data_IF_871144816040
#
_entry.id   IF_871144816040
#
_cell.length_a   1.000
_cell.length_b   1.000
_cell.length_c   1.000
_cell.angle_alpha   90.00
_cell.angle_beta   90.00
_cell.angle_gamma   90.00
#
_symmetry.space_group_name_H-M   'P 1'
#
loop_
_entity.id
_entity.type
_entity.pdbx_description
1 polymer ?
#
# COMPACT_ATOMS: atom_id res chain seq x y z
N UNK A 1 -25.32 -68.38 -19.55
CA UNK A 1 -26.39 -66.66 -19.30
C UNK A 1 -25.39 -65.71 -20.70
N UNK A 2 -25.97 -66.23 -21.88
CA UNK A 2 -27.01 -65.76 -22.37
C UNK A 2 -28.03 -64.25 -21.89
N UNK A 3 -28.00 -63.23 -22.55
CA UNK A 3 -28.62 -62.51 -23.85
C UNK A 3 -28.99 -61.53 -23.71
N UNK A 4 -27.99 -60.28 -24.54
CA UNK A 4 -28.78 -59.81 -26.04
C UNK A 4 -29.50 -59.20 -25.69
N UNK A 5 -29.46 -57.74 -27.10
CA UNK A 5 -30.46 -57.14 -27.28
C UNK A 5 -29.79 -55.93 -26.72
N UNK A 6 -29.11 -55.02 -28.24
CA UNK A 6 -29.39 -54.64 -29.53
C UNK A 6 -30.54 -53.69 -29.81
N UNK A 7 -30.36 -52.63 -29.83
CA UNK A 7 -30.97 -51.93 -31.33
C UNK A 7 -31.61 -50.36 -31.17
N UNK A 8 -31.02 -50.08 -31.99
CA UNK A 8 -31.21 -48.40 -32.96
C UNK A 8 -31.87 -47.52 -32.09
N UNK A 9 -31.59 -46.12 -32.91
CA UNK A 9 -31.57 -45.94 -34.10
C UNK A 9 -32.47 -44.60 -34.25
N UNK A 10 -31.62 -43.49 -34.34
CA UNK A 10 -32.30 -42.80 -35.14
C UNK A 10 -34.22 -42.48 -35.68
N UNK A 11 -34.90 -42.04 -35.18
CA UNK A 11 -36.20 -40.82 -35.76
C UNK A 11 -35.92 -39.82 -34.77
N UNK A 12 -36.34 -38.79 -35.63
CA UNK A 12 -36.32 -38.16 -36.54
C UNK A 12 -37.52 -37.16 -36.41
N UNK A 13 -37.10 -35.72 -36.19
CA UNK A 13 -37.91 -34.73 -36.29
C UNK A 13 -37.66 -32.97 -36.27
N UNK A 14 -37.63 -33.04 -37.74
CA UNK A 14 -37.03 -31.92 -38.01
C UNK A 14 -37.86 -30.50 -37.92
N UNK A 15 -37.39 -29.60 -37.35
CA UNK A 15 -37.81 -27.82 -37.53
C UNK A 15 -36.69 -27.17 -37.64
N UNK A 16 -36.32 -26.52 -38.67
CA UNK A 16 -36.12 -25.11 -38.93
C UNK A 16 -36.23 -24.36 -38.26
N UNK A 17 -34.73 -24.28 -38.96
CA UNK A 17 -34.12 -22.45 -38.35
C UNK A 17 -34.87 -21.31 -39.00
N UNK A 18 -36.14 -20.77 -38.28
CA UNK A 18 -36.56 -19.94 -38.76
C UNK A 18 -35.95 -18.59 -37.41
N UNK A 19 -34.73 -18.30 -37.74
CA UNK A 19 -34.96 -16.72 -37.22
C UNK A 19 -35.96 -15.64 -37.46
N UNK A 20 -35.96 -14.74 -36.69
CA UNK A 20 -36.40 -13.43 -36.27
C UNK A 20 -38.03 -13.35 -35.63
N UNK A 21 -38.23 -12.79 -34.50
CA UNK A 21 -38.21 -11.21 -34.36
C UNK A 21 -37.79 -10.43 -33.81
N UNK A 22 -37.26 -9.24 -33.91
CA UNK A 22 -36.97 -8.26 -33.34
C UNK A 22 -36.53 -8.16 -31.61
N UNK A 23 -35.57 -8.36 -31.49
CA UNK A 23 -35.30 -7.14 -30.51
C UNK A 23 -33.24 -7.29 -30.32
N UNK A 24 -32.80 -6.70 -31.58
CA UNK A 24 -31.15 -6.76 -31.35
C UNK A 24 -31.21 -5.28 -30.53
N UNK A 25 -31.18 -4.94 -29.15
CA UNK A 25 -30.89 -3.76 -28.63
C UNK A 25 -31.04 -3.92 -26.73
N UNK A 26 -31.04 -5.36 -26.26
CA UNK A 26 -31.19 -5.42 -24.83
C UNK A 26 -29.58 -5.37 -24.52
N UNK A 27 -28.46 -4.12 -24.67
CA UNK A 27 -27.94 -3.94 -23.62
C UNK A 27 -27.66 -4.83 -22.08
N UNK A 28 -26.27 -5.64 -22.10
CA UNK A 28 -26.16 -6.46 -20.96
C UNK A 28 -26.52 -5.22 -19.72
N UNK A 29 -27.35 -5.03 -19.01
CA UNK A 29 -27.08 -3.73 -17.51
C UNK A 29 -26.74 -4.70 -16.93
N UNK A 30 -25.59 -4.40 -16.19
CA UNK A 30 -24.13 -5.03 -15.46
C UNK A 30 -25.53 -4.23 -14.28
N UNK A 31 -26.39 -5.21 -13.55
CA UNK A 31 -26.85 -4.36 -12.12
C UNK A 31 -25.99 -4.18 -10.73
N UNK A 32 -25.16 -4.34 -11.24
CA UNK A 32 -24.48 -3.77 -9.68
C UNK A 32 -22.75 -2.90 -9.86
N UNK A 33 -23.38 -1.68 -10.53
CA UNK A 33 -22.68 -0.93 -10.40
C UNK A 33 -22.28 -1.08 -8.83
N UNK A 34 -21.16 -1.63 -8.33
CA UNK A 34 -20.83 -0.80 -7.12
C UNK A 34 -20.67 0.31 -6.58
N UNK A 35 -21.37 1.36 -6.09
CA UNK A 35 -21.25 2.52 -5.82
C UNK A 35 -19.54 2.78 -5.36
N UNK A 36 -19.06 3.56 -6.16
CA UNK A 36 -17.35 4.17 -5.51
C UNK A 36 -17.61 4.90 -4.64
N UNK A 37 -18.60 4.21 -3.49
CA UNK A 37 -18.61 4.90 -2.18
C UNK A 37 -17.75 5.00 -1.39
N UNK A 38 -16.83 3.06 -1.22
CA UNK A 38 -15.50 3.06 -0.13
C UNK A 38 -14.44 3.48 -0.75
N UNK A 39 -14.26 3.96 -2.11
CA UNK A 39 -12.59 4.19 -2.75
C UNK A 39 -12.97 6.20 -2.52
N UNK A 40 -13.92 7.22 -2.29
CA UNK A 40 -13.54 8.45 -1.99
C UNK A 40 -13.22 8.94 -0.62
N UNK A 41 -12.48 7.96 0.06
CA UNK A 41 -12.00 8.64 1.41
C UNK A 41 -10.71 8.43 1.75
N UNK A 42 -10.06 8.18 0.49
CA UNK A 42 -8.46 7.93 0.36
C UNK A 42 -8.20 10.02 0.58
N UNK A 43 -8.21 10.69 2.21
CA UNK A 43 -7.12 11.56 2.43
C UNK A 43 -6.01 11.19 2.03
N UNK A 44 -5.65 12.41 0.83
CA UNK A 44 -4.47 11.97 0.24
C UNK A 44 -3.72 12.53 1.65
N UNK A 45 -2.52 11.97 2.57
CA UNK A 45 -1.95 12.26 3.09
C UNK A 45 -1.12 13.39 2.39
N UNK A 46 -1.04 14.77 2.67
CA UNK A 46 -0.35 15.55 2.69
C UNK A 46 1.02 15.94 3.47
N UNK A 47 1.96 15.48 2.97
CA UNK A 47 3.19 15.69 4.09
C UNK A 47 3.82 17.33 3.70
N UNK A 48 3.59 18.05 5.14
CA UNK A 48 3.65 19.52 4.83
C UNK A 48 5.43 19.34 5.38
N UNK A 49 6.25 19.79 4.72
CA UNK A 49 7.79 19.80 5.25
C UNK A 49 7.99 20.83 6.52
N UNK A 50 7.40 20.60 7.28
CA UNK A 50 7.23 21.75 8.81
C UNK A 50 8.29 23.17 8.79
N UNK A 51 9.42 22.47 8.57
CA UNK A 51 10.65 23.73 8.82
C UNK A 51 12.12 23.10 8.15
N UNK A 52 12.74 23.30 7.08
CA UNK A 52 13.80 22.73 6.27
C UNK A 52 14.96 23.39 7.07
N UNK A 53 15.95 22.62 8.21
CA UNK A 53 16.94 23.21 8.72
C UNK A 53 16.60 24.52 9.01
N UNK A 54 16.38 25.28 9.92
CA UNK A 54 17.22 26.35 10.14
C UNK A 54 18.69 26.21 10.52
N UNK A 55 19.52 27.17 10.43
CA UNK A 55 21.16 27.51 10.37
C UNK A 55 21.78 27.05 11.91
N UNK A 56 20.46 27.55 12.58
CA UNK A 56 20.54 28.11 14.22
C UNK A 56 20.36 26.82 15.28
N UNK A 57 19.85 25.71 14.10
CA UNK A 57 19.34 24.91 15.11
C UNK A 57 20.40 23.39 15.16
N UNK A 58 20.89 23.10 16.05
CA UNK A 58 21.41 21.24 15.92
C UNK A 58 20.68 20.10 15.68
N UNK A 59 20.76 19.25 14.65
CA UNK A 59 19.37 18.57 14.61
C UNK A 59 20.52 16.88 14.34
N UNK A 60 20.51 15.97 14.85
CA UNK A 60 20.74 14.73 14.78
C UNK A 60 20.41 13.89 14.17
N UNK A 61 21.29 14.14 12.82
CA UNK A 61 20.93 12.96 11.97
C UNK A 61 21.07 11.25 11.72
N UNK A 62 21.59 11.13 12.48
CA UNK A 62 21.55 9.88 13.06
C UNK A 62 22.49 9.55 14.19
N UNK A 63 22.58 8.10 14.98
CA UNK A 63 22.87 7.72 16.16
C UNK A 63 23.18 6.56 15.88
N UNK A 64 24.28 6.14 17.12
CA UNK A 64 25.02 4.45 17.58
C UNK A 64 25.03 4.32 18.44
N UNK A 65 26.12 2.73 18.93
CA UNK A 65 26.38 3.28 20.42
C UNK A 65 27.30 3.22 20.59
N UNK A 66 28.46 4.57 20.03
CA UNK A 66 29.08 4.87 19.69
C UNK A 66 29.10 6.36 19.97
N UNK A 67 27.94 7.27 19.60
CA UNK A 67 27.72 8.23 19.05
C UNK A 67 26.81 8.63 18.70
N UNK A 68 26.95 10.15 17.58
CA UNK A 68 25.87 10.53 16.83
C UNK A 68 26.40 11.58 16.20
N UNK A 69 25.96 11.43 14.55
CA UNK A 69 25.54 12.64 13.70
C UNK A 69 24.96 13.73 13.96
N UNK A 70 25.57 14.98 13.78
CA UNK A 70 25.00 16.15 14.13
C UNK A 70 25.11 17.24 13.04
N UNK A 71 24.40 17.33 12.34
CA UNK A 71 24.83 18.26 11.25
C UNK A 71 25.77 18.15 10.14
N UNK A 72 25.91 16.66 10.09
CA UNK A 72 27.25 15.89 9.48
C UNK A 72 28.03 15.86 10.11
N UNK A 73 28.50 16.66 11.27
CA UNK A 73 29.67 16.16 12.41
C UNK A 73 29.84 14.82 12.88
N UNK A 74 30.11 14.13 13.48
CA UNK A 74 30.84 12.68 14.11
C UNK A 74 30.85 13.50 15.57
N UNK A 75 30.11 12.97 16.48
CA UNK A 75 30.61 13.35 17.85
C UNK A 75 30.72 11.89 18.65
N UNK A 76 31.94 11.62 19.11
CA UNK A 76 31.73 10.68 19.58
C UNK A 76 31.64 10.77 21.76
N UNK A 77 31.17 9.40 21.78
CA UNK A 77 30.49 9.39 23.09
C UNK A 77 29.58 10.47 23.79
N UNK A 78 29.06 10.68 25.11
CA UNK A 78 27.89 11.46 25.39
C UNK A 78 28.40 12.77 25.43
N UNK A 79 27.49 13.56 24.87
CA UNK A 79 27.62 14.90 24.72
C UNK A 79 26.37 15.62 24.56
N UNK A 80 26.17 16.68 25.31
CA UNK A 80 24.97 17.62 25.14
C UNK A 80 24.59 18.52 24.34
N UNK A 81 23.98 18.94 23.72
CA UNK A 81 23.21 19.23 22.61
C UNK A 81 22.41 20.84 22.78
N UNK A 82 23.22 21.93 22.75
CA UNK A 82 22.57 23.25 23.12
C UNK A 82 21.88 23.86 21.64
N UNK A 83 21.57 24.77 21.20
CA UNK A 83 20.70 25.73 20.14
C UNK A 83 21.78 25.56 19.44
N UNK A 84 23.32 26.30 19.80
CA UNK A 84 24.21 26.54 18.64
C UNK A 84 25.67 25.91 18.72
N UNK A 85 25.72 24.92 19.95
CA UNK A 85 27.02 24.31 20.24
C UNK A 85 26.62 22.66 21.02
N UNK A 86 27.54 22.15 20.61
CA UNK A 86 27.39 20.44 21.08
C UNK A 86 28.94 20.32 22.03
N UNK A 87 28.39 20.23 23.39
CA UNK A 87 29.58 20.31 24.35
C UNK A 87 29.66 18.64 24.70
N UNK A 88 30.99 17.96 24.38
CA UNK A 88 31.30 16.63 25.14
C UNK A 88 31.31 16.36 26.72
N UNK A 89 30.19 15.24 26.70
CA UNK A 89 29.79 15.28 28.55
C UNK A 89 30.89 14.12 29.19
N UNK A 90 31.73 14.17 29.85
CA UNK A 90 32.75 13.32 30.13
C UNK A 90 31.85 12.13 31.71
N UNK A 91 31.27 11.46 31.02
CA UNK A 91 30.33 10.87 32.02
C UNK A 91 30.46 9.36 31.36
N UNK A 92 30.89 8.38 32.23
CA UNK A 92 31.06 7.04 31.80
C UNK A 92 29.90 6.54 31.79
N UNK A 93 28.55 6.61 32.94
CA UNK A 93 27.33 5.49 32.62
C UNK A 93 26.25 6.99 33.11
N UNK A 94 24.81 6.72 33.09
CA UNK A 94 23.95 6.98 33.70
C UNK A 94 24.10 7.42 35.09
N UNK A 95 24.42 6.54 35.84
CA UNK A 95 25.40 6.73 37.25
C UNK A 95 25.64 7.68 37.58
N UNK A 96 26.53 8.76 37.11
CA UNK A 96 27.45 9.59 37.01
C UNK A 96 26.54 11.28 36.80
N UNK A 97 25.45 10.61 37.07
CA UNK A 97 24.53 12.37 36.74
C UNK A 97 23.44 12.23 38.06
#
# INVERSE_FOLDING_TARGET
MVAAFVLRGLCGARAVLRCSPAELLRAPRRGHRLTPADDELYERTRISLLQRESPQIMYIDSYSSRGFMVNGNRVLGPCALLPQSVVQWNVGSHRDI
#
